data_IF_711981936043
#
_entry.id   IF_711981936043
#
_cell.length_a   1.000
_cell.length_b   1.000
_cell.length_c   1.000
_cell.angle_alpha   90.00
_cell.angle_beta   90.00
_cell.angle_gamma   90.00
#
_symmetry.space_group_name_H-M   'P 1'
#
loop_
_entity.id
_entity.type
_entity.pdbx_description
1 polymer ?
#
# COMPACT_ATOMS: atom_id res chain seq x y z
N UNK A 1 -25.40 -1.58 21.70
CA UNK A 1 -23.92 -0.61 20.98
C UNK A 1 -22.81 -1.07 20.46
N UNK A 2 -22.72 -1.11 19.01
CA UNK A 2 -21.76 -2.26 18.59
C UNK A 2 -20.20 -1.37 18.91
N UNK A 3 -19.13 -2.08 19.38
CA UNK A 3 -17.90 -2.44 20.31
C UNK A 3 -16.78 -2.00 18.97
N UNK A 4 -17.15 -2.24 17.38
CA UNK A 4 -16.13 -2.75 16.93
C UNK A 4 -15.71 -1.44 15.99
N UNK A 5 -16.28 0.11 15.81
CA UNK A 5 -15.37 1.23 14.89
C UNK A 5 -14.47 1.56 15.34
N UNK A 6 -14.18 1.80 16.89
CA UNK A 6 -13.01 2.79 17.11
C UNK A 6 -12.30 2.26 17.19
N UNK A 7 -11.34 1.77 16.47
CA UNK A 7 -10.13 1.16 16.11
C UNK A 7 -9.18 1.47 14.86
N UNK A 8 -10.01 2.45 13.82
CA UNK A 8 -9.70 2.58 12.70
C UNK A 8 -8.72 3.94 12.72
N UNK A 9 -8.72 5.15 13.34
CA UNK A 9 -8.45 6.15 13.33
C UNK A 9 -7.26 6.80 13.71
N UNK A 10 -6.60 5.91 14.43
CA UNK A 10 -5.34 6.46 15.04
C UNK A 10 -4.47 7.49 13.79
N UNK A 11 -4.14 6.57 12.47
CA UNK A 11 -3.40 6.99 11.36
C UNK A 11 -3.53 7.52 10.03
N UNK A 12 -4.93 7.80 10.20
CA UNK A 12 -6.08 7.49 8.80
C UNK A 12 -6.80 6.55 8.11
N UNK A 13 -8.23 6.38 7.62
CA UNK A 13 -9.13 7.74 6.96
C UNK A 13 -10.60 7.34 7.41
N UNK A 14 -10.96 8.40 7.53
CA UNK A 14 -12.19 8.18 6.74
C UNK A 14 -12.71 9.76 5.89
N UNK A 15 -11.57 11.17 6.09
CA UNK A 15 -11.90 12.25 5.41
C UNK A 15 -10.98 13.41 5.35
N UNK A 16 -9.95 12.45 5.76
CA UNK A 16 -8.54 13.58 5.46
C UNK A 16 -7.09 12.59 4.56
N UNK A 17 -5.83 13.07 5.05
CA UNK A 17 -4.91 12.38 4.41
C UNK A 17 -4.55 10.91 4.68
N UNK A 18 -4.25 10.30 3.80
CA UNK A 18 -3.73 8.65 3.85
C UNK A 18 -2.82 8.27 5.19
N UNK A 19 -2.00 9.31 5.70
CA UNK A 19 -1.31 8.57 6.60
C UNK A 19 -0.95 10.95 7.48
N UNK A 20 -1.26 11.07 8.26
CA UNK A 20 -0.59 12.92 9.02
C UNK A 20 0.22 12.92 9.38
N UNK A 21 1.45 11.98 9.87
CA UNK A 21 2.91 11.70 10.76
C UNK A 21 3.75 12.90 9.84
N UNK A 22 3.68 13.13 8.29
CA UNK A 22 4.70 14.10 7.88
C UNK A 22 4.45 15.54 8.16
N UNK A 23 3.27 15.73 8.60
CA UNK A 23 2.48 17.18 9.40
C UNK A 23 2.78 17.19 10.52
N UNK A 24 2.56 16.43 11.24
CA UNK A 24 2.89 16.92 12.26
C UNK A 24 3.80 16.63 13.50
N UNK A 25 4.95 15.29 12.71
CA UNK A 25 6.41 15.30 12.95
C UNK A 25 7.14 14.84 12.03
N UNK A 26 8.05 14.54 12.42
CA UNK A 26 9.60 13.58 11.91
C UNK A 26 10.45 13.63 12.62
N UNK A 27 11.48 12.77 12.25
CA UNK A 27 12.37 12.38 13.30
C UNK A 27 13.92 12.46 13.02
N UNK A 28 14.59 13.29 14.05
CA UNK A 28 15.57 13.61 14.01
C UNK A 28 16.56 12.84 14.51
N UNK A 29 17.59 11.73 13.76
CA UNK A 29 18.52 10.88 14.45
C UNK A 29 19.50 11.12 14.03
N UNK A 30 20.86 10.61 14.82
CA UNK A 30 22.16 10.22 14.79
C UNK A 30 22.40 9.97 13.11
N UNK A 31 22.06 9.36 12.17
CA UNK A 31 22.18 9.13 10.90
C UNK A 31 21.36 9.92 9.78
N UNK A 32 20.84 11.01 10.52
CA UNK A 32 19.85 12.10 9.55
C UNK A 32 18.38 12.35 10.04
N UNK A 33 17.52 13.09 9.29
CA UNK A 33 16.39 12.81 9.53
C UNK A 33 15.35 12.13 8.96
N UNK A 34 14.25 11.58 9.26
CA UNK A 34 13.47 10.89 8.84
C UNK A 34 11.70 11.14 8.55
N UNK A 35 10.94 11.54 7.68
CA UNK A 35 9.43 11.99 7.34
C UNK A 35 8.33 11.52 8.22
N UNK A 36 8.83 10.11 9.09
CA UNK A 36 8.56 9.52 9.66
C UNK A 36 8.99 8.24 10.47
N UNK A 37 8.31 7.61 11.76
CA UNK A 37 8.92 6.32 12.29
C UNK A 37 9.24 5.34 11.35
N UNK A 38 8.74 4.86 10.10
CA UNK A 38 9.00 4.16 9.60
C UNK A 38 9.71 4.38 8.11
N UNK A 39 10.07 5.59 7.54
CA UNK A 39 10.98 5.99 6.95
C UNK A 39 12.17 6.02 6.93
N UNK A 40 12.26 5.72 5.63
CA UNK A 40 13.33 4.76 4.74
C UNK A 40 13.13 5.38 3.03
N UNK A 41 14.30 5.88 2.70
CA UNK A 41 15.59 6.76 3.05
C UNK A 41 15.81 7.93 3.77
N UNK A 42 16.57 7.82 4.31
CA UNK A 42 17.51 9.31 4.87
C UNK A 42 16.51 10.72 4.04
N UNK A 43 16.08 11.53 4.12
CA UNK A 43 15.50 12.91 3.91
C UNK A 43 16.68 13.94 3.23
N UNK A 44 17.70 14.19 4.64
CA UNK A 44 18.53 15.30 4.83
C UNK A 44 19.55 14.92 6.18
N UNK A 45 20.58 15.76 6.19
CA UNK A 45 21.81 15.18 7.53
C UNK A 45 20.74 16.00 8.42
N UNK A 46 21.41 15.67 9.82
CA UNK A 46 20.89 16.11 10.81
C UNK A 46 20.82 17.86 11.11
N UNK A 47 21.78 18.40 11.06
CA UNK A 47 22.09 19.92 11.11
C UNK A 47 21.06 20.42 10.03
N UNK A 48 20.42 20.52 9.35
CA UNK A 48 19.26 20.81 8.01
C UNK A 48 18.10 20.93 8.30
N UNK A 49 17.59 19.89 9.53
CA UNK A 49 16.21 20.04 10.00
C UNK A 49 15.30 21.12 9.94
N UNK A 50 15.84 22.43 9.90
CA UNK A 50 14.83 23.36 9.63
C UNK A 50 14.50 23.63 8.33
N UNK A 51 15.43 23.60 7.69
CA UNK A 51 15.06 23.43 5.72
C UNK A 51 14.68 22.56 5.28
N UNK A 52 14.54 21.51 6.46
CA UNK A 52 13.87 20.04 5.56
C UNK A 52 12.11 20.02 5.94
N UNK A 53 12.51 20.54 7.13
CA UNK A 53 10.63 20.81 7.23
C UNK A 53 9.92 20.99 6.18
N UNK A 54 10.21 21.87 5.53
CA UNK A 54 9.34 22.36 4.23
C UNK A 54 10.46 22.03 3.04
N UNK A 55 11.32 21.24 2.88
CA UNK A 55 11.83 20.76 1.63
C UNK A 55 10.87 20.40 0.83
N UNK A 56 11.75 20.39 -0.76
CA UNK A 56 10.81 20.03 -1.39
C UNK A 56 9.82 18.10 -2.30
N UNK A 57 11.03 17.46 -0.94
CA UNK A 57 10.76 16.26 -1.03
C UNK A 57 9.67 15.61 0.51
N UNK A 58 9.69 16.83 1.25
CA UNK A 58 9.08 16.43 2.59
C UNK A 58 7.34 16.79 1.83
N UNK A 59 7.42 18.24 1.13
CA UNK A 59 6.28 18.58 0.51
C UNK A 59 5.21 17.78 -0.81
N UNK A 60 6.51 16.95 -1.49
CA UNK A 60 5.86 15.69 -2.34
C UNK A 60 5.24 14.78 -1.76
N UNK A 61 6.10 14.14 -0.32
CA UNK A 61 4.90 12.98 0.40
C UNK A 61 3.91 13.44 0.99
N UNK A 62 4.17 14.74 1.17
CA UNK A 62 2.55 15.38 2.05
C UNK A 62 1.68 15.60 0.85
N UNK A 63 2.21 15.80 -0.72
CA UNK A 63 1.06 15.82 -1.73
C UNK A 63 0.48 14.61 -2.04
N UNK A 64 1.30 13.60 -2.13
CA UNK A 64 0.46 12.14 -2.54
C UNK A 64 -0.27 11.76 -1.34
N UNK A 65 -0.06 11.84 0.15
CA UNK A 65 -0.66 11.30 1.35
C UNK A 65 -2.04 12.08 1.67
N UNK A 66 -2.12 13.64 0.56
CA UNK A 66 -3.23 14.29 0.85
C UNK A 66 -4.59 14.01 -0.24
N UNK A 67 -3.73 12.65 -1.20
CA UNK A 67 -4.35 12.60 -2.32
C UNK A 67 -5.24 11.15 -1.85
N UNK A 68 -5.10 11.01 -1.00
CA UNK A 68 -5.13 9.16 -0.76
C UNK A 68 -4.37 8.63 -0.78
N UNK A 69 -2.66 8.52 -1.69
CA UNK A 69 -1.98 7.87 -2.45
C UNK A 69 -0.23 7.80 -1.49
N UNK A 70 0.11 6.66 -1.72
CA UNK A 70 1.11 6.39 -1.39
C UNK A 70 2.55 6.93 -2.57
N UNK A 71 3.25 7.52 -1.41
CA UNK A 71 4.37 8.17 -2.23
C UNK A 71 5.42 7.42 -2.57
N UNK A 72 5.81 7.39 -3.43
CA UNK A 72 7.40 6.57 -3.99
C UNK A 72 8.05 6.04 -2.36
N UNK A 73 8.35 7.23 -1.87
CA UNK A 73 9.01 6.78 -0.48
C UNK A 73 8.02 6.16 0.53
N UNK A 74 7.22 6.45 0.65
CA UNK A 74 6.33 5.63 1.65
C UNK A 74 6.33 3.99 1.01
N UNK A 75 6.17 3.67 -0.42
CA UNK A 75 6.30 2.65 -0.99
C UNK A 75 7.39 1.73 -0.77
N UNK A 76 8.66 2.25 -0.46
CA UNK A 76 9.71 1.71 0.25
C UNK A 76 9.97 1.48 1.50
N UNK A 77 9.11 2.09 2.42
CA UNK A 77 8.66 1.23 3.84
C UNK A 77 7.80 -0.04 3.99
N UNK A 78 8.46 -1.36 3.69
CA UNK A 78 7.62 -1.65 4.04
C UNK A 78 6.86 -2.70 5.41
N UNK A 79 7.62 -1.84 6.19
CA UNK A 79 7.30 -2.14 8.03
C UNK A 79 6.12 -1.65 8.30
N UNK A 80 5.77 -0.48 7.21
CA UNK A 80 4.43 0.59 7.88
C UNK A 80 3.35 -0.15 8.02
N UNK A 81 2.45 -0.28 8.95
CA UNK A 81 1.37 -1.17 8.96
C UNK A 81 0.25 -0.09 7.41
N UNK A 82 0.56 1.01 7.65
CA UNK A 82 -0.57 1.82 6.56
C UNK A 82 -0.28 1.48 5.12
N UNK A 83 0.81 1.40 4.78
CA UNK A 83 1.69 0.76 3.12
C UNK A 83 1.09 -0.97 3.36
N UNK A 84 1.18 -1.48 4.58
CA UNK A 84 0.61 -3.01 4.35
C UNK A 84 -1.10 -3.04 4.12
N UNK A 85 -1.55 -2.04 4.98
CA UNK A 85 -3.16 -2.44 4.64
C UNK A 85 -3.54 -2.04 3.19
N UNK A 86 -2.81 -0.85 2.94
CA UNK A 86 -2.97 -0.43 1.25
C UNK A 86 -2.67 -1.23 0.42
N UNK A 87 -1.51 -1.81 0.55
CA UNK A 87 -1.04 -3.21 -0.61
C UNK A 87 -1.69 -4.62 -0.54
N UNK A 88 -2.59 -4.93 0.66
CA UNK A 88 -3.41 -5.84 0.90
C UNK A 88 -4.96 -5.21 0.12
N UNK A 89 -5.15 -3.89 -0.06
CA UNK A 89 -6.35 -3.80 -0.54
C UNK A 89 -6.21 -3.50 -2.29
N UNK A 90 -4.72 -3.33 -2.26
CA UNK A 90 -4.66 -3.70 -4.34
C UNK A 90 -4.85 -4.82 -4.94
N UNK A 91 -3.77 -5.80 -3.66
CA UNK A 91 -4.63 -6.89 -4.35
C UNK A 91 -5.44 -7.84 -4.22
N UNK A 92 -6.47 -7.12 -3.20
CA UNK A 92 -7.43 -7.78 -3.50
C UNK A 92 -8.26 -7.48 -4.51
N UNK A 93 -8.22 -5.78 -4.77
CA UNK A 93 -8.48 -5.46 -6.09
C UNK A 93 -8.20 -6.33 -7.18
N UNK A 94 -7.19 -6.48 -7.14
CA UNK A 94 -5.97 -7.04 -8.30
C UNK A 94 -6.81 -8.68 -8.70
N UNK A 95 -6.86 -9.40 -7.53
CA UNK A 95 -7.15 -10.67 -7.54
C UNK A 95 -8.89 -11.04 -7.61
N UNK A 96 -9.44 -9.83 -7.39
CA UNK A 96 -11.45 -10.33 -7.58
C UNK A 96 -11.66 -10.04 -9.35
N UNK A 97 -10.23 -9.47 -10.21
CA UNK A 97 -10.45 -9.44 -11.54
C UNK A 97 -10.25 -10.05 -12.23
N UNK A 98 -9.16 -11.13 -12.02
CA UNK A 98 -8.11 -12.24 -12.35
C UNK A 98 -9.21 -13.95 -12.09
N UNK A 99 -10.23 -13.49 -11.42
CA UNK A 99 -10.88 -14.93 -11.00
C UNK A 99 -12.72 -14.76 -11.46
N UNK A 100 -13.22 -14.55 -13.00
CA UNK A 100 -14.12 -14.88 -13.71
C UNK A 100 -14.10 -16.05 -14.20
N UNK A 101 -13.52 -17.33 -13.55
CA UNK A 101 -14.43 -18.94 -14.13
C UNK A 101 -15.54 -18.56 -14.12
N UNK A 102 -16.20 -18.57 -15.16
CA UNK A 102 -17.49 -19.22 -15.20
C UNK A 102 -17.91 -20.46 -14.35
N UNK A 103 -18.80 -20.65 -13.34
CA UNK A 103 -19.27 -21.82 -12.67
C UNK A 103 -19.39 -23.09 -12.90
N UNK A 104 -19.86 -23.44 -14.69
CA UNK A 104 -20.34 -23.95 -15.51
C UNK A 104 -18.74 -25.22 -16.14
N UNK A 105 -17.71 -24.02 -16.24
CA UNK A 105 -16.77 -24.81 -16.22
C UNK A 105 -15.87 -25.37 -15.47
N UNK A 106 -16.03 -24.80 -14.16
CA UNK A 106 -15.88 -25.85 -13.04
C UNK A 106 -16.47 -26.87 -12.95
N UNK A 107 -17.42 -27.09 -12.76
CA UNK A 107 -18.19 -28.50 -13.18
C UNK A 107 -17.95 -29.31 -14.08
N UNK A 108 -17.51 -28.99 -15.54
CA UNK A 108 -17.54 -29.38 -16.37
C UNK A 108 -15.67 -30.78 -16.22
N UNK A 109 -15.15 -29.21 -15.84
CA UNK A 109 -13.77 -30.08 -15.11
C UNK A 109 -13.28 -30.94 -14.17
N UNK A 110 -14.91 -31.02 -13.34
CA UNK A 110 -15.02 -31.78 -12.29
C UNK A 110 -15.52 -32.89 -12.83
N UNK A 111 -16.27 -33.10 -13.67
CA UNK A 111 -16.87 -34.18 -14.70
C UNK A 111 -16.20 -35.31 -15.20
N UNK A 112 -15.25 -33.81 -16.62
CA UNK A 112 -14.21 -34.79 -17.12
C UNK A 112 -12.88 -34.96 -16.62
N UNK A 113 -12.75 -35.05 -15.33
CA UNK A 113 -11.11 -35.11 -14.39
C UNK A 113 -10.27 -34.27 -14.69
N UNK A 114 -10.83 -32.97 -15.37
CA UNK A 114 -9.72 -31.86 -15.58
C UNK A 114 -9.18 -32.00 -16.76
N UNK A 115 -9.88 -33.05 -17.62
CA UNK A 115 -9.30 -33.06 -19.10
C UNK A 115 -9.46 -31.35 -19.93
N UNK A 116 -10.82 -31.10 -20.11
CA UNK A 116 -10.28 -29.63 -20.72
C UNK A 116 -9.37 -28.87 -20.18
N UNK A 117 -9.34 -28.71 -18.85
CA UNK A 117 -8.18 -27.50 -18.59
C UNK A 117 -6.46 -27.98 -18.88
N UNK A 118 -6.08 -29.57 -19.21
CA UNK A 118 -5.15 -29.55 -19.72
C UNK A 118 -4.88 -29.49 -20.84
N UNK A 119 -6.09 -29.22 -21.82
CA UNK A 119 -5.82 -29.22 -23.25
C UNK A 119 -6.10 -27.37 -23.27
N UNK A 120 -6.55 -26.88 -23.11
CA UNK A 120 -6.46 -25.61 -22.61
C UNK A 120 -4.93 -25.27 -22.45
N UNK A 121 -4.51 -25.63 -21.35
CA UNK A 121 -3.05 -24.70 -20.98
C UNK A 121 -2.11 -25.30 -22.02
N UNK A 122 -2.22 -26.92 -22.96
CA UNK A 122 -1.37 -26.94 -23.70
C UNK A 122 -1.65 -25.88 -25.15
N UNK A 123 -2.69 -25.49 -25.39
CA UNK A 123 -3.01 -24.71 -26.76
C UNK A 123 -2.54 -23.63 -26.19
N UNK A 124 -3.44 -22.89 -25.22
CA UNK A 124 -2.65 -21.57 -24.80
C UNK A 124 -1.53 -21.79 -23.83
N UNK A 125 -0.73 -21.68 -23.53
CA UNK A 125 0.46 -21.47 -23.10
C UNK A 125 0.45 -19.85 -22.63
N UNK A 126 0.20 -19.65 -21.21
CA UNK A 126 0.90 -18.08 -20.73
C UNK A 126 2.48 -18.07 -21.12
N UNK A 127 2.58 -17.20 -22.02
CA UNK A 127 3.41 -16.02 -22.40
C UNK A 127 4.08 -15.15 -20.92
#
# INVERSE_FOLDING_TARGET
MNEKTKDQDELGLQAGPLCREPWESYYILRRGILPCCYGNPIVAPMDEWSETWNSSQLQEIRRYLARGELSPYCRESLGCPIVQRVLAQERAREGSVKSSRPGWQRRLNRLFLGLPARIYRKLFPAR
#
